data_IF_960255912985
#
_entry.id   IF_960255912985
#
_cell.length_a   1.000
_cell.length_b   1.000
_cell.length_c   1.000
_cell.angle_alpha   90.00
_cell.angle_beta   90.00
_cell.angle_gamma   90.00
#
_symmetry.space_group_name_H-M   'P 1'
#
loop_
_entity.id
_entity.type
_entity.pdbx_description
1 polymer ?
#
# COMPACT_ATOMS: atom_id res chain seq x y z
N UNK A 1 -8.16 -16.13 -14.90
CA UNK A 1 -8.09 -14.85 -15.09
C UNK A 1 -7.62 -14.24 -16.22
N UNK A 2 -8.18 -13.48 -17.10
CA UNK A 2 -7.87 -12.58 -18.01
C UNK A 2 -6.93 -11.80 -17.30
N UNK A 3 -5.63 -11.99 -17.50
CA UNK A 3 -4.45 -10.67 -16.78
C UNK A 3 -4.82 -9.41 -17.40
N UNK A 4 -5.06 -9.41 -18.85
CA UNK A 4 -5.08 -7.68 -19.32
C UNK A 4 -6.52 -7.26 -18.83
N UNK A 5 -7.53 -7.86 -19.13
CA UNK A 5 -8.57 -7.53 -18.35
C UNK A 5 -9.08 -7.10 -16.93
N UNK A 6 -8.13 -7.86 -16.38
CA UNK A 6 -8.25 -7.58 -14.77
C UNK A 6 -7.25 -6.30 -14.73
N UNK A 7 -6.10 -6.10 -15.36
CA UNK A 7 -5.13 -5.15 -14.87
C UNK A 7 -6.13 -3.96 -15.56
N UNK A 8 -6.54 -3.81 -16.52
CA UNK A 8 -7.54 -2.70 -17.56
C UNK A 8 -8.60 -2.38 -16.57
N UNK A 9 -8.96 -3.14 -15.41
CA UNK A 9 -10.48 -3.05 -14.95
C UNK A 9 -10.12 -2.57 -13.70
N UNK A 10 -9.02 -2.60 -13.09
CA UNK A 10 -8.07 -2.02 -11.99
C UNK A 10 -8.15 -0.43 -12.61
N UNK A 11 -7.22 0.05 -13.34
CA UNK A 11 -7.10 0.95 -13.96
C UNK A 11 -7.70 2.08 -14.19
N UNK A 12 -9.11 1.06 -14.71
CA UNK A 12 -10.50 1.89 -14.66
C UNK A 12 -10.95 2.47 -13.64
N UNK A 13 -11.50 1.58 -12.57
CA UNK A 13 -11.57 1.67 -11.04
C UNK A 13 -10.55 2.48 -10.39
N UNK A 14 -9.57 2.68 -10.58
CA UNK A 14 -8.94 4.49 -9.81
C UNK A 14 -9.45 5.40 -10.55
N UNK A 15 -9.05 5.19 -11.97
CA UNK A 15 -9.31 6.48 -12.87
C UNK A 15 -10.57 7.11 -12.23
N UNK A 16 -11.58 6.44 -12.25
CA UNK A 16 -12.76 6.40 -11.63
C UNK A 16 -13.23 7.18 -9.77
N UNK A 17 -11.96 7.03 -8.97
CA UNK A 17 -12.31 7.18 -8.14
C UNK A 17 -11.36 8.56 -8.34
N UNK A 18 -10.31 9.33 -8.72
CA UNK A 18 -9.94 10.20 -9.13
C UNK A 18 -10.00 11.02 -9.93
N UNK A 19 -11.25 10.78 -10.66
CA UNK A 19 -12.32 12.11 -10.98
C UNK A 19 -13.53 12.25 -10.17
N UNK A 20 -14.04 11.50 -9.48
CA UNK A 20 -15.10 12.15 -8.61
C UNK A 20 -14.50 11.57 -7.25
N UNK A 21 -13.73 12.28 -6.46
CA UNK A 21 -12.76 11.72 -5.39
C UNK A 21 -13.75 11.79 -4.20
N UNK A 22 -13.95 11.05 -3.02
CA UNK A 22 -14.85 10.86 -1.91
C UNK A 22 -14.32 11.37 -0.84
N UNK A 23 -15.11 12.09 -0.21
CA UNK A 23 -14.54 13.51 1.38
C UNK A 23 -13.06 12.73 2.02
N UNK A 24 -11.96 13.24 2.10
CA UNK A 24 -11.07 12.89 2.44
C UNK A 24 -9.96 11.49 1.78
N UNK A 25 -10.31 11.64 0.23
CA UNK A 25 -9.14 10.63 -0.41
C UNK A 25 -8.35 11.58 -1.19
N UNK A 26 -7.23 11.48 -1.02
CA UNK A 26 -6.15 12.10 -1.63
C UNK A 26 -5.62 11.77 -2.94
N UNK A 27 -5.44 10.13 -3.01
CA UNK A 27 -5.15 9.55 -4.26
C UNK A 27 -5.07 7.84 -4.05
N UNK A 28 -5.05 7.38 -5.19
CA UNK A 28 -4.49 6.15 -5.04
C UNK A 28 -3.88 5.35 -6.64
N UNK A 29 -3.89 4.26 -6.47
CA UNK A 29 -2.22 3.74 -7.19
C UNK A 29 -2.30 2.60 -7.51
N UNK A 30 -2.02 1.02 -8.15
CA UNK A 30 -2.25 -0.06 -8.50
C UNK A 30 -1.04 -0.25 -9.01
N UNK A 31 -0.23 -1.57 -8.65
CA UNK A 31 1.08 -1.56 -8.89
C UNK A 31 0.79 -3.46 -8.61
N UNK A 32 1.77 -3.92 -9.87
CA UNK A 32 1.71 -5.20 -10.02
C UNK A 32 3.00 -5.43 -8.75
N UNK A 33 2.64 -6.74 -7.96
CA UNK A 33 4.02 -6.99 -7.15
C UNK A 33 4.29 -8.56 -7.21
N UNK A 34 5.37 -8.61 -7.64
CA UNK A 34 5.52 -10.14 -7.81
C UNK A 34 4.48 -10.73 -8.96
N UNK A 35 3.95 -12.17 -8.33
CA UNK A 35 2.51 -12.42 -9.36
C UNK A 35 1.20 -11.88 -8.23
N UNK A 36 0.93 -10.98 -7.96
CA UNK A 36 -0.03 -10.06 -7.10
C UNK A 36 -0.26 -8.78 -7.69
N UNK A 37 -0.99 -8.35 -6.86
CA UNK A 37 -1.90 -7.14 -7.28
C UNK A 37 -1.40 -6.00 -6.01
N UNK A 38 -0.73 -4.75 -5.91
CA UNK A 38 -1.28 -4.23 -4.51
C UNK A 38 -2.22 -2.46 -4.92
N UNK A 39 -3.03 -2.72 -4.17
CA UNK A 39 -3.62 -1.32 -4.18
C UNK A 39 -3.20 -0.66 -3.38
N UNK A 40 -2.48 0.83 -3.47
CA UNK A 40 -2.54 1.75 -2.36
C UNK A 40 -3.46 2.90 -2.64
N UNK A 41 -4.31 2.55 -1.42
CA UNK A 41 -5.40 4.47 -0.93
C UNK A 41 -4.95 5.03 -0.32
N UNK A 42 -4.14 6.55 -0.88
CA UNK A 42 -3.44 7.52 0.14
C UNK A 42 -5.14 8.40 1.14
N UNK A 43 -5.58 8.36 2.19
CA UNK A 43 -6.34 9.14 2.60
C UNK A 43 -6.09 10.46 3.85
N UNK A 44 -6.62 11.23 3.89
CA UNK A 44 -6.30 12.52 4.94
C UNK A 44 -6.20 11.58 6.48
N UNK A 45 -6.87 10.56 6.91
CA UNK A 45 -7.05 10.20 8.03
C UNK A 45 -7.95 9.02 8.41
N UNK A 46 -7.68 8.08 9.05
CA UNK A 46 -8.61 6.70 9.47
C UNK A 46 -10.23 6.81 9.12
N UNK A 47 -11.21 8.28 9.19
CA UNK A 47 -12.27 8.61 9.33
C UNK A 47 -12.67 8.45 8.12
N UNK A 48 -11.65 8.73 6.75
CA UNK A 48 -12.41 8.81 5.62
C UNK A 48 -12.34 7.21 4.98
N UNK A 49 -12.08 6.19 6.06
CA UNK A 49 -12.26 4.73 5.00
C UNK A 49 -13.41 4.50 4.80
N UNK A 50 -14.56 5.14 5.75
CA UNK A 50 -15.90 4.37 5.74
C UNK A 50 -16.88 5.21 4.63
N UNK A 51 -16.08 6.56 3.87
CA UNK A 51 -16.71 7.09 2.79
C UNK A 51 -16.06 6.80 1.51
N UNK A 52 -14.34 6.48 1.83
CA UNK A 52 -14.08 5.39 1.00
C UNK A 52 -14.67 4.52 0.76
N UNK A 53 -14.75 3.14 1.17
CA UNK A 53 -15.51 1.92 1.31
C UNK A 53 -16.99 2.03 0.64
N UNK A 54 -18.11 3.03 1.02
CA UNK A 54 -19.13 3.29 0.89
C UNK A 54 -18.54 4.27 -1.39
N UNK A 55 -18.25 5.05 -1.32
CA UNK A 55 -17.84 4.86 -2.87
C UNK A 55 -16.88 4.33 -3.14
N UNK A 56 -16.57 3.20 -2.98
CA UNK A 56 -15.84 2.30 -3.72
C UNK A 56 -16.84 1.47 -4.30
N UNK A 57 -17.83 1.11 -4.04
CA UNK A 57 -18.93 -0.14 -4.30
C UNK A 57 -20.19 1.02 -5.18
N UNK A 58 -20.27 2.31 -5.41
CA UNK A 58 -21.15 2.87 -5.49
C UNK A 58 -21.08 4.13 -7.31
N UNK A 59 -22.44 4.29 -7.58
CA UNK A 59 -22.10 4.63 -9.02
C UNK A 59 -21.21 4.47 -9.93
N UNK A 60 -20.77 5.28 -10.59
CA UNK A 60 -19.45 4.96 -11.72
C UNK A 60 -18.32 4.12 -11.80
N UNK A 61 -18.23 3.86 -10.39
CA UNK A 61 -17.03 2.92 -10.03
C UNK A 61 -17.63 1.38 -9.90
N UNK A 62 -19.39 0.94 -9.41
CA UNK A 62 -19.33 -0.23 -9.73
C UNK A 62 -19.57 -0.78 -10.24
N UNK A 63 -19.75 -0.79 -11.63
CA UNK A 63 -19.06 -1.84 -12.53
C UNK A 63 -17.51 -2.48 -12.87
N UNK A 64 -16.98 -1.35 -12.36
CA UNK A 64 -15.10 -1.69 -12.81
C UNK A 64 -15.14 -2.57 -11.37
N UNK A 65 -15.57 -1.84 -10.12
CA UNK A 65 -15.49 -3.03 -8.83
C UNK A 65 -15.61 -4.30 -9.27
N UNK A 66 -16.93 -4.44 -8.96
CA UNK A 66 -17.62 -5.52 -9.35
C UNK A 66 -16.81 -6.51 -10.50
N UNK A 67 -16.25 -5.97 -11.50
CA UNK A 67 -15.83 -6.74 -12.58
C UNK A 67 -13.98 -7.26 -11.85
N UNK A 68 -14.05 -6.42 -11.05
CA UNK A 68 -12.70 -6.14 -10.36
C UNK A 68 -12.48 -7.69 -9.41
N UNK A 69 -13.90 -7.01 -8.87
CA UNK A 69 -13.97 -7.70 -7.52
C UNK A 69 -14.30 -9.93 -7.74
N UNK A 70 -15.02 -9.83 -9.29
CA UNK A 70 -15.59 -10.91 -10.03
C UNK A 70 -14.23 -11.86 -10.27
N UNK A 71 -12.93 -11.07 -10.22
CA UNK A 71 -11.40 -12.27 -11.12
C UNK A 71 -10.54 -12.28 -9.33
N UNK A 72 -10.74 -11.63 -8.99
CA UNK A 72 -9.75 -11.86 -7.28
C UNK A 72 -10.42 -12.76 -6.93
N UNK A 73 -9.29 -13.33 -5.99
CA UNK A 73 -9.43 -14.83 -5.74
C UNK A 73 -9.37 -15.26 -3.97
N UNK A 74 -8.22 -13.82 -3.55
CA UNK A 74 -8.30 -13.65 -2.41
C UNK A 74 -7.86 -12.10 -1.96
N UNK A 75 -8.14 -11.37 -1.15
CA UNK A 75 -7.39 -10.13 -1.08
C UNK A 75 -7.43 -9.56 0.05
N UNK A 76 -6.63 -9.33 0.67
CA UNK A 76 -6.04 -8.66 1.99
C UNK A 76 -5.70 -7.14 2.13
N UNK A 77 -6.62 -6.44 3.11
CA UNK A 77 -6.59 -5.27 3.36
C UNK A 77 -5.68 -4.85 4.43
N UNK A 78 -4.66 -3.65 4.42
CA UNK A 78 -4.16 -3.43 5.09
C UNK A 78 -3.97 -1.99 5.58
N UNK A 79 -4.25 -1.40 7.02
CA UNK A 79 -4.13 0.05 7.12
C UNK A 79 -2.88 0.49 7.63
N UNK A 80 -2.00 1.22 7.10
CA UNK A 80 -0.93 2.11 7.42
C UNK A 80 -0.97 3.64 7.69
N UNK A 81 0.03 3.69 8.91
CA UNK A 81 0.30 4.92 9.04
C UNK A 81 1.74 5.43 8.45
N UNK A 82 2.06 7.07 7.92
CA UNK A 82 3.44 7.37 7.44
C UNK A 82 4.33 7.49 8.44
N UNK A 83 5.45 7.55 8.79
CA UNK A 83 6.09 7.13 10.12
C UNK A 83 6.92 8.19 9.65
N UNK A 84 7.57 8.37 8.38
CA UNK A 84 9.01 9.07 7.53
C UNK A 84 9.03 9.37 6.30
N UNK A 85 9.25 10.05 5.69
CA UNK A 85 9.17 10.50 4.28
C UNK A 85 8.07 11.31 4.04
N UNK A 86 7.80 10.87 2.84
CA UNK A 86 6.52 11.22 1.49
C UNK A 86 5.90 10.12 0.85
N UNK A 87 4.68 10.29 0.44
CA UNK A 87 3.70 9.19 0.21
C UNK A 87 4.72 8.59 -1.27
N UNK A 88 4.93 7.50 -1.23
CA UNK A 88 5.47 7.73 -2.76
C UNK A 88 5.15 7.22 -3.17
N UNK A 89 5.19 7.33 -4.86
CA UNK A 89 4.92 7.48 -6.09
C UNK A 89 5.42 6.81 -6.87
N UNK A 90 4.41 5.89 -7.75
CA UNK A 90 4.99 5.09 -8.94
C UNK A 90 5.83 4.20 -8.32
N UNK A 91 6.78 3.27 -9.58
CA UNK A 91 7.20 1.94 -9.01
C UNK A 91 8.63 2.14 -8.42
N UNK A 92 9.27 1.59 -7.81
CA UNK A 92 10.27 1.29 -7.32
C UNK A 92 10.27 -0.61 -6.31
N UNK A 93 10.27 -0.63 -5.00
CA UNK A 93 10.42 -1.74 -3.99
C UNK A 93 9.12 -1.60 -3.08
N UNK A 94 8.80 -2.38 -2.15
CA UNK A 94 8.17 -2.80 -1.12
C UNK A 94 8.91 -3.82 -0.24
N UNK A 95 9.76 -3.28 0.34
CA UNK A 95 10.00 -4.14 1.64
C UNK A 95 9.66 -3.86 2.57
N UNK A 96 8.85 -5.17 3.01
CA UNK A 96 8.06 -5.43 4.76
C UNK A 96 9.08 -6.06 4.96
N UNK A 97 8.49 -5.82 6.49
CA UNK A 97 9.66 -6.32 7.80
C UNK A 97 8.68 -6.27 9.00
N UNK A 98 9.12 -6.70 10.07
CA UNK A 98 9.33 -6.96 11.80
C UNK A 98 10.31 -6.34 12.35
N UNK A 99 10.00 -4.98 13.48
CA UNK A 99 10.84 -5.27 14.09
C UNK A 99 11.32 -6.19 14.85
N UNK A 100 12.08 -5.98 15.53
CA UNK A 100 12.90 -7.10 16.63
C UNK A 100 11.86 -7.17 17.82
N UNK A 101 11.77 -8.97 18.34
CA UNK A 101 11.08 -8.85 19.43
C UNK A 101 11.70 -7.32 20.77
N UNK A 102 10.64 -7.10 21.50
CA UNK A 102 11.15 -6.34 22.71
C UNK A 102 11.72 -5.33 21.61
N UNK A 103 11.98 -4.95 20.91
CA UNK A 103 12.16 -3.19 20.64
C UNK A 103 10.70 -2.31 20.70
N UNK A 104 11.39 -1.43 21.63
CA UNK A 104 10.45 0.00 21.45
C UNK A 104 10.25 0.67 20.35
N UNK A 105 8.95 1.09 19.82
CA UNK A 105 9.48 1.85 18.39
C UNK A 105 10.16 2.97 18.68
N UNK A 106 10.20 3.86 19.40
CA UNK A 106 11.42 5.41 19.42
C UNK A 106 12.31 4.90 18.79
N UNK A 107 13.04 3.80 19.78
CA UNK A 107 14.44 3.28 18.90
C UNK A 107 14.70 2.27 17.74
N UNK A 108 13.55 2.34 17.46
CA UNK A 108 13.47 1.54 15.95
C UNK A 108 13.35 1.73 15.21
N UNK A 109 12.64 3.14 15.30
CA UNK A 109 12.50 4.09 14.15
C UNK A 109 14.03 4.84 14.14
N UNK A 110 14.71 5.40 15.51
CA UNK A 110 16.03 5.75 14.98
C UNK A 110 17.02 4.43 13.99
N UNK A 111 17.21 3.29 14.61
CA UNK A 111 17.78 2.90 13.92
C UNK A 111 17.30 2.66 12.36
N UNK A 112 16.28 2.43 12.22
CA UNK A 112 15.66 2.69 10.59
C UNK A 112 15.95 3.75 9.90
N UNK A 113 16.73 5.02 10.77
CA UNK A 113 17.00 6.06 10.44
C UNK A 113 17.56 6.71 8.43
N UNK A 114 18.75 5.47 8.65
CA UNK A 114 19.76 5.16 7.69
C UNK A 114 19.02 4.73 6.30
N UNK A 115 18.24 3.62 6.90
CA UNK A 115 17.39 2.96 5.64
C UNK A 115 15.87 3.85 4.91
N UNK A 116 15.45 4.85 5.52
CA UNK A 116 14.25 5.67 5.78
C UNK A 116 14.35 7.20 5.32
N UNK A 117 15.55 7.72 5.21
CA UNK A 117 16.06 9.15 5.29
C UNK A 117 16.93 9.37 3.32
N UNK A 118 15.83 9.34 2.24
CA UNK A 118 16.45 9.97 1.30
C UNK A 118 14.88 9.82 0.07
N UNK A 119 15.28 11.09 -0.77
CA UNK A 119 13.99 11.08 -2.03
C UNK A 119 13.69 9.97 -2.32
N UNK A 120 12.23 9.84 -2.27
CA UNK A 120 11.24 8.87 -3.01
C UNK A 120 11.34 7.74 -1.40
N UNK A 121 11.95 7.58 -0.76
CA UNK A 121 11.75 6.89 0.55
C UNK A 121 10.53 7.09 1.39
N UNK A 122 9.90 6.49 2.10
CA UNK A 122 8.89 6.45 3.07
C UNK A 122 8.42 5.03 3.61
N UNK A 123 8.21 5.36 5.30
CA UNK A 123 8.25 4.17 6.33
C UNK A 123 6.80 4.11 6.76
N UNK A 124 6.68 3.26 6.86
CA UNK A 124 4.85 3.25 6.74
C UNK A 124 5.05 1.90 7.99
N UNK A 125 3.95 1.81 9.32
CA UNK A 125 3.42 1.29 10.28
C UNK A 125 2.43 0.99 9.88
N UNK A 126 2.07 -0.63 9.93
CA UNK A 126 0.49 -0.89 10.26
C UNK A 126 -0.23 -0.63 10.99
N UNK A 127 -1.55 -0.29 11.27
CA UNK A 127 -2.07 0.29 12.70
C UNK A 127 -3.06 -0.82 12.87
N UNK A 128 -3.81 -0.58 13.88
CA UNK A 128 -4.00 -2.09 14.70
C UNK A 128 -3.58 -3.48 15.00
N UNK A 129 -2.69 -3.45 15.05
CA UNK A 129 -1.73 -5.04 15.33
C UNK A 129 -1.97 -6.30 16.12
N UNK A 130 -2.94 -6.51 15.68
CA UNK A 130 -3.44 -7.60 16.58
C UNK A 130 -2.98 -9.61 15.34
N UNK A 131 -2.83 -9.00 14.41
CA UNK A 131 -2.47 -10.03 12.74
C UNK A 131 -1.34 -10.07 12.27
N UNK A 132 -0.35 -11.37 11.61
CA UNK A 132 0.40 -12.15 11.79
C UNK A 132 1.56 -10.84 11.11
N UNK A 133 2.91 -11.19 11.14
CA UNK A 133 3.61 -10.37 10.01
C UNK A 133 3.09 -10.11 8.68
N UNK A 134 3.96 -9.02 8.32
CA UNK A 134 5.06 -7.74 8.26
C UNK A 134 4.12 -6.51 8.94
N UNK A 135 4.59 -6.13 10.12
CA UNK A 135 4.20 -4.69 10.58
C UNK A 135 4.77 -3.41 10.03
N UNK A 136 5.63 -3.55 9.11
CA UNK A 136 6.50 -2.54 8.43
C UNK A 136 6.70 -2.68 7.09
N UNK A 137 6.14 -1.51 6.32
CA UNK A 137 6.73 -1.53 4.76
C UNK A 137 7.54 0.02 4.47
N UNK A 138 8.94 -0.41 3.94
CA UNK A 138 9.86 0.83 3.24
C UNK A 138 9.44 0.84 2.14
N UNK A 139 8.76 2.10 1.43
CA UNK A 139 8.83 1.94 -0.28
C UNK A 139 9.62 2.49 -0.25
N UNK A 140 10.52 2.32 -1.37
CA UNK A 140 12.06 3.12 -2.05
C UNK A 140 12.05 3.05 -3.47
N UNK A 141 12.82 3.87 -4.21
CA UNK A 141 13.12 3.62 -5.73
C UNK A 141 14.04 2.60 -6.02
N UNK A 142 14.83 2.20 -5.42
CA UNK A 142 15.43 1.22 -4.85
C UNK A 142 15.67 0.09 -4.12
N UNK A 143 16.51 -0.89 -4.52
CA UNK A 143 16.53 -1.89 -3.16
C UNK A 143 17.32 -1.50 -2.11
N UNK A 144 16.41 -2.04 -0.85
CA UNK A 144 17.55 -1.41 0.06
C UNK A 144 17.83 -2.85 0.79
N UNK A 145 19.16 -3.16 1.02
CA UNK A 145 18.92 -3.86 2.41
C UNK A 145 18.66 -3.70 3.70
N UNK A 146 17.70 -4.22 4.36
CA UNK A 146 17.58 -4.21 5.50
C UNK A 146 18.32 -5.42 6.60
N UNK A 147 18.91 -5.22 7.81
CA UNK A 147 19.37 -6.00 8.65
C UNK A 147 18.72 -7.33 8.60
N UNK A 148 19.30 -8.75 8.73
CA UNK A 148 18.40 -9.67 8.44
C UNK A 148 17.41 -9.74 9.43
N UNK A 149 17.73 -9.32 10.73
CA UNK A 149 17.13 -9.56 12.40
C UNK A 149 15.57 -8.84 11.52
N UNK A 150 15.40 -8.29 10.85
CA UNK A 150 14.05 -7.47 11.01
C UNK A 150 13.31 -8.45 9.48
N UNK A 151 13.74 -9.46 8.96
CA UNK A 151 13.79 -10.96 8.47
C UNK A 151 12.27 -10.21 6.91
N UNK A 152 13.17 -8.97 5.96
CA UNK A 152 12.60 -8.45 4.85
C UNK A 152 12.39 -9.46 4.06
N UNK A 153 11.05 -9.35 3.10
CA UNK A 153 10.79 -9.60 2.38
C UNK A 153 10.90 -8.29 1.44
N UNK A 154 11.59 -8.23 0.08
CA UNK A 154 12.08 -7.56 -1.15
C UNK A 154 10.90 -7.91 -2.37
N UNK A 155 10.22 -7.21 -2.47
CA UNK A 155 8.78 -6.93 -3.59
C UNK A 155 9.06 -5.80 -4.70
N UNK A 156 9.51 -5.92 -5.94
CA UNK A 156 9.70 -4.95 -6.95
C UNK A 156 8.31 -4.66 -7.36
N UNK A 157 7.91 -3.69 -7.50
CA UNK A 157 6.41 -3.05 -7.88
C UNK A 157 6.54 -2.31 -8.82
N UNK A 158 5.56 -2.46 -9.72
CA UNK A 158 5.67 -1.72 -10.95
C UNK A 158 4.20 -1.54 -10.93
N UNK A 159 3.86 -0.02 -11.30
CA UNK A 159 2.65 0.63 -11.87
C UNK A 159 1.91 -0.14 -13.08
N UNK A 160 0.59 -0.33 -13.06
CA UNK A 160 -0.46 -0.89 -13.91
C UNK A 160 -0.70 0.56 -14.74
#
# INVERSE_FOLDING_TARGET
>A
MDVAVYEATLKRFHAALASTPPGGFVRSSTFKVGDRYSDWYLVDNSAALDVLNAAAVSGVRTPAHDTAARLAVDGVGKLYSLISGEPAAGAGFEIQFSKPAGAGYADHYARLGPYSSGPGISLWRRMMVLGPPPEFCLLAPAEIELPGEYRPEVLRREPL
#
